data_IF_995856081539
#
_entry.id   IF_995856081539
#
_cell.length_a   1.000
_cell.length_b   1.000
_cell.length_c   1.000
_cell.angle_alpha   90.00
_cell.angle_beta   90.00
_cell.angle_gamma   90.00
#
_symmetry.space_group_name_H-M   'P 1'
#
loop_
_entity.id
_entity.type
_entity.pdbx_description
1 polymer ?
#
# COMPACT_ATOMS: atom_id res chain seq x y z
N UNK A 1 -21.75 30.98 2.61
CA UNK A 1 -21.95 31.98 3.83
C UNK A 1 -22.91 31.03 4.69
N UNK A 2 -23.63 30.43 4.49
CA UNK A 2 -24.49 29.19 5.29
C UNK A 2 -23.58 27.93 6.12
N UNK A 3 -22.30 28.13 5.67
CA UNK A 3 -21.62 26.84 5.68
C UNK A 3 -20.27 26.57 6.43
N UNK A 4 -19.73 28.12 6.88
CA UNK A 4 -18.51 28.19 7.72
C UNK A 4 -18.75 29.37 9.07
N UNK A 5 -18.94 28.07 9.62
CA UNK A 5 -19.30 28.22 11.05
C UNK A 5 -18.03 29.14 12.07
N UNK A 6 -16.86 29.31 11.15
CA UNK A 6 -15.81 30.22 12.04
C UNK A 6 -16.28 31.53 11.34
N UNK A 7 -17.21 32.69 11.21
CA UNK A 7 -17.53 33.02 10.89
C UNK A 7 -18.80 33.92 11.57
N UNK A 8 -19.23 32.60 12.46
CA UNK A 8 -20.37 33.08 13.34
C UNK A 8 -19.94 33.00 14.55
N UNK A 9 -19.54 32.82 15.50
CA UNK A 9 -18.40 32.44 16.45
C UNK A 9 -17.79 32.86 17.60
N UNK A 10 -18.29 33.73 18.40
CA UNK A 10 -17.89 34.83 19.21
C UNK A 10 -17.15 33.97 20.11
N UNK A 11 -17.29 33.17 20.94
CA UNK A 11 -16.64 32.54 22.24
C UNK A 11 -16.55 31.01 21.43
N UNK A 12 -15.07 30.32 20.81
CA UNK A 12 -14.71 29.29 20.91
C UNK A 12 -13.85 28.96 22.14
N UNK A 13 -14.68 27.86 23.08
CA UNK A 13 -13.66 27.12 23.70
C UNK A 13 -12.87 26.11 23.24
N UNK A 14 -11.39 26.17 23.20
CA UNK A 14 -10.68 25.16 22.89
C UNK A 14 -10.86 23.57 23.85
N UNK A 15 -11.25 22.76 23.66
CA UNK A 15 -11.32 21.20 24.97
C UNK A 15 -10.44 20.92 25.44
N UNK A 16 -9.38 21.67 25.29
CA UNK A 16 -8.14 21.41 26.44
C UNK A 16 -8.03 21.81 27.85
N UNK A 17 -9.44 23.45 27.59
CA UNK A 17 -9.41 24.27 28.89
C UNK A 17 -10.29 23.57 29.74
N UNK A 18 -11.18 22.27 29.44
CA UNK A 18 -11.49 21.54 30.18
C UNK A 18 -11.97 20.43 30.31
N UNK A 19 -11.44 19.99 31.19
CA UNK A 19 -10.98 19.05 32.21
C UNK A 19 -11.64 17.74 31.68
N UNK A 20 -13.58 18.07 31.48
CA UNK A 20 -14.34 17.12 30.99
C UNK A 20 -14.08 16.60 29.71
N UNK A 21 -13.75 17.56 28.91
CA UNK A 21 -14.27 17.75 27.42
C UNK A 21 -12.11 17.04 26.58
N UNK A 22 -11.32 17.56 27.76
CA UNK A 22 -10.08 16.91 27.38
C UNK A 22 -9.90 15.43 27.82
N UNK A 23 -10.63 14.83 28.19
CA UNK A 23 -10.74 13.29 28.45
C UNK A 23 -11.49 12.78 27.85
N UNK A 24 -13.18 13.82 27.51
CA UNK A 24 -14.12 12.18 27.37
C UNK A 24 -14.30 12.43 25.68
N UNK A 25 -13.69 13.55 25.21
CA UNK A 25 -13.48 13.47 23.71
C UNK A 25 -12.81 12.58 22.84
N UNK A 26 -11.68 12.65 23.40
CA UNK A 26 -10.39 11.71 22.82
C UNK A 26 -11.14 10.05 22.73
N UNK A 27 -11.82 9.97 24.11
CA UNK A 27 -11.77 8.29 24.15
C UNK A 27 -13.09 8.06 23.20
N UNK A 28 -14.57 9.24 23.12
CA UNK A 28 -15.25 9.00 22.25
C UNK A 28 -14.79 8.53 21.03
N UNK A 29 -13.92 9.59 20.45
CA UNK A 29 -13.22 9.70 19.13
C UNK A 29 -12.72 8.15 18.99
N UNK A 30 -11.89 7.72 19.70
CA UNK A 30 -10.81 6.76 19.37
C UNK A 30 -11.92 5.31 19.51
N UNK A 31 -12.80 5.43 20.57
CA UNK A 31 -13.76 4.22 20.15
C UNK A 31 -14.55 4.30 19.09
N UNK A 32 -15.50 5.32 18.48
CA UNK A 32 -15.90 5.36 16.94
C UNK A 32 -14.71 5.38 15.97
N UNK A 33 -13.49 5.86 16.09
CA UNK A 33 -12.48 5.52 14.75
C UNK A 33 -12.45 3.89 14.95
N UNK A 34 -12.07 3.51 15.84
CA UNK A 34 -11.55 1.59 15.81
C UNK A 34 -12.79 1.04 16.00
N UNK A 35 -14.03 1.34 16.00
CA UNK A 35 -15.18 1.02 15.27
C UNK A 35 -15.33 0.91 13.94
N UNK A 36 -14.86 2.43 13.32
CA UNK A 36 -14.95 2.46 12.10
C UNK A 36 -13.88 1.47 11.32
N UNK A 37 -12.67 1.26 11.83
CA UNK A 37 -11.75 0.90 11.08
C UNK A 37 -11.81 -0.67 11.13
N UNK A 38 -12.37 -1.39 12.77
CA UNK A 38 -12.88 -2.75 12.69
C UNK A 38 -13.94 -3.34 11.68
N UNK A 39 -15.25 -2.04 11.62
CA UNK A 39 -16.11 -2.34 10.54
C UNK A 39 -15.75 -2.06 9.16
N UNK A 40 -14.25 -1.35 9.24
CA UNK A 40 -13.91 -1.03 7.82
C UNK A 40 -13.19 -2.46 6.69
N UNK A 41 -12.58 -3.22 7.78
CA UNK A 41 -12.17 -4.59 7.42
C UNK A 41 -13.00 -5.37 6.95
N UNK A 42 -13.86 -5.61 7.55
CA UNK A 42 -15.06 -6.24 7.53
C UNK A 42 -15.98 -6.70 6.25
N UNK A 43 -16.17 -4.89 5.76
CA UNK A 43 -16.65 -4.36 4.62
C UNK A 43 -15.22 -4.52 3.20
N UNK A 44 -14.00 -4.62 3.52
CA UNK A 44 -13.71 -4.54 3.10
C UNK A 44 -13.46 -5.68 1.95
N UNK A 45 -13.56 -6.76 2.74
CA UNK A 45 -13.22 -8.29 2.51
C UNK A 45 -14.69 -8.89 1.37
N UNK A 46 -15.47 -7.73 1.93
CA UNK A 46 -17.11 -7.92 1.11
C UNK A 46 -16.87 -7.40 -0.10
N UNK A 47 -16.22 -6.06 -0.69
CA UNK A 47 -15.59 -5.20 -1.58
C UNK A 47 -14.77 -5.79 -2.35
N UNK A 48 -13.56 -6.25 -1.96
CA UNK A 48 -12.98 -7.54 -2.54
C UNK A 48 -13.51 -8.56 -2.91
N UNK A 49 -14.13 -9.18 -2.74
CA UNK A 49 -15.64 -10.28 -3.03
C UNK A 49 -16.04 -9.86 -4.31
N UNK A 50 -16.89 -8.66 -4.42
CA UNK A 50 -17.56 -7.88 -5.31
C UNK A 50 -16.64 -7.53 -6.30
N UNK A 51 -15.37 -6.74 -6.27
CA UNK A 51 -14.59 -6.15 -7.30
C UNK A 51 -14.12 -7.08 -8.11
N UNK A 52 -13.49 -8.43 -7.73
CA UNK A 52 -13.59 -9.35 -8.23
C UNK A 52 -14.45 -9.85 -8.89
N UNK A 53 -15.15 -10.09 -7.96
CA UNK A 53 -16.11 -10.90 -9.10
C UNK A 53 -16.42 -10.08 -10.65
N UNK A 54 -16.61 -8.56 -10.58
CA UNK A 54 -17.14 -8.15 -11.65
C UNK A 54 -15.65 -7.70 -12.32
N UNK A 55 -14.46 -7.86 -12.24
CA UNK A 55 -13.38 -7.74 -12.94
C UNK A 55 -13.42 -9.13 -13.47
N UNK A 56 -13.60 -10.57 -12.88
CA UNK A 56 -13.51 -11.57 -13.91
C UNK A 56 -14.85 -12.31 -14.52
N UNK A 57 -16.25 -10.88 -14.67
CA UNK A 57 -17.47 -10.89 -15.39
C UNK A 57 -17.96 -12.69 -14.82
N UNK A 58 -18.25 -12.79 -13.23
CA UNK A 58 -18.97 -12.76 -12.67
C UNK A 58 -20.06 -13.14 -11.38
N UNK A 59 -20.55 -13.38 -11.08
CA UNK A 59 -21.54 -12.55 -9.77
C UNK A 59 -20.83 -12.72 -8.67
N UNK A 60 -20.79 -11.43 -7.69
CA UNK A 60 -20.16 -11.43 -6.44
C UNK A 60 -21.43 -11.93 -5.61
N UNK A 61 -20.99 -12.17 -3.91
CA UNK A 61 -22.00 -12.45 -2.73
C UNK A 61 -23.64 -11.56 -3.11
N UNK A 62 -24.55 -12.52 -3.25
CA UNK A 62 -25.76 -12.07 -3.38
C UNK A 62 -26.78 -12.52 -2.63
N UNK A 63 -26.69 -13.53 -2.06
CA UNK A 63 -27.30 -14.35 -0.57
C UNK A 63 -27.50 -14.21 0.32
N UNK A 64 -26.23 -13.97 1.19
CA UNK A 64 -26.36 -13.47 3.03
C UNK A 64 -26.68 -12.02 3.06
N UNK A 65 -28.27 -11.87 3.29
CA UNK A 65 -28.50 -10.24 3.15
C UNK A 65 -29.08 -9.70 1.91
N UNK A 66 -29.32 -8.16 2.10
CA UNK A 66 -29.31 -7.42 0.67
C UNK A 66 -28.37 -7.30 0.37
N UNK A 67 -28.08 -7.91 -1.24
CA UNK A 67 -26.31 -7.65 -2.07
C UNK A 67 -25.56 -8.15 -1.39
N UNK A 68 -25.71 -9.51 -0.24
CA UNK A 68 -24.55 -9.83 0.69
C UNK A 68 -23.93 -9.11 1.75
N UNK A 69 -24.57 -8.16 2.47
CA UNK A 69 -23.73 -7.22 3.14
C UNK A 69 -23.85 -7.86 4.81
N UNK A 70 -24.24 -8.84 4.44
CA UNK A 70 -24.56 -9.48 6.18
C UNK A 70 -23.50 -10.65 6.07
N UNK A 71 -22.75 -10.60 4.81
CA UNK A 71 -21.65 -12.10 4.51
C UNK A 71 -20.68 -11.71 5.77
N UNK A 72 -20.32 -10.72 6.03
CA UNK A 72 -18.62 -10.50 7.08
C UNK A 72 -19.58 -10.66 8.31
N UNK A 73 -20.70 -10.31 8.63
CA UNK A 73 -21.05 -11.09 9.82
C UNK A 73 -21.24 -12.49 10.19
N UNK A 74 -21.45 -13.17 8.97
CA UNK A 74 -21.54 -14.70 9.13
C UNK A 74 -20.32 -15.24 8.95
N UNK A 75 -19.31 -14.29 8.43
CA UNK A 75 -17.91 -14.74 8.28
C UNK A 75 -17.59 -14.76 9.79
N UNK A 76 -17.59 -14.12 10.79
CA UNK A 76 -17.43 -13.78 11.98
C UNK A 76 -17.80 -14.70 13.37
N UNK A 77 -19.51 -14.81 12.89
CA UNK A 77 -19.92 -15.94 13.55
C UNK A 77 -19.27 -17.34 13.55
N UNK A 78 -19.30 -17.25 12.44
CA UNK A 78 -18.33 -18.65 12.41
C UNK A 78 -17.20 -18.88 12.51
N UNK A 79 -16.21 -17.99 12.64
CA UNK A 79 -15.08 -17.95 13.09
C UNK A 79 -14.79 -17.90 14.42
N UNK A 80 -16.05 -17.49 15.45
CA UNK A 80 -15.93 -17.29 16.68
C UNK A 80 -16.61 -19.10 17.09
N UNK A 81 -17.38 -19.51 16.89
CA UNK A 81 -17.74 -20.65 17.22
C UNK A 81 -16.93 -21.67 16.78
N UNK A 82 -15.92 -21.26 15.64
CA UNK A 82 -15.15 -22.67 15.23
C UNK A 82 -14.12 -22.95 16.03
N UNK A 83 -13.67 -24.20 16.51
CA UNK A 83 -12.63 -24.61 17.28
C UNK A 83 -11.33 -24.19 17.25
N UNK A 84 -10.99 -23.62 17.90
CA UNK A 84 -9.30 -23.26 18.34
C UNK A 84 -8.67 -24.09 18.88
N UNK A 85 -7.93 -24.63 17.93
CA UNK A 85 -7.05 -25.72 17.99
C UNK A 85 -5.65 -24.90 18.40
N UNK A 86 -4.70 -25.82 19.16
CA UNK A 86 -3.32 -25.69 19.07
C UNK A 86 -2.76 -26.74 19.24
N UNK A 87 -1.62 -27.17 18.21
CA UNK A 87 -0.72 -27.93 17.98
C UNK A 87 0.03 -28.53 19.36
N UNK A 88 -0.01 -30.23 19.72
CA UNK A 88 0.61 -30.31 20.78
C UNK A 88 2.13 -29.94 20.84
N UNK A 89 3.02 -29.92 20.02
CA UNK A 89 4.27 -29.57 19.86
C UNK A 89 4.28 -27.57 19.32
N UNK A 90 3.66 -26.81 19.61
CA UNK A 90 3.87 -25.52 19.40
C UNK A 90 4.11 -24.97 20.44
N UNK A 91 4.54 -24.13 20.79
CA UNK A 91 5.17 -23.24 22.29
C UNK A 91 3.59 -22.06 22.06
N UNK A 92 2.83 -22.77 23.79
CA UNK A 92 1.64 -22.43 23.73
C UNK A 92 1.12 -20.74 23.94
N UNK A 93 2.73 -20.27 24.49
CA UNK A 93 2.57 -18.69 24.65
C UNK A 93 2.93 -17.98 23.41
N UNK A 94 3.83 -18.11 22.69
CA UNK A 94 4.00 -17.47 21.26
C UNK A 94 3.26 -17.49 20.94
N UNK A 95 2.47 -18.69 20.18
CA UNK A 95 1.73 -19.05 19.52
C UNK A 95 0.32 -18.51 19.82
N UNK A 96 -0.25 -18.00 20.66
CA UNK A 96 -1.29 -17.42 21.25
C UNK A 96 -0.61 -15.71 21.11
N UNK A 97 0.04 -15.48 21.41
CA UNK A 97 0.46 -13.68 21.40
C UNK A 97 0.78 -13.34 19.91
N UNK A 98 1.23 -14.29 19.28
CA UNK A 98 1.84 -13.88 17.63
C UNK A 98 0.28 -13.29 17.02
N UNK A 99 -0.24 -14.07 16.80
CA UNK A 99 -1.53 -12.68 16.28
C UNK A 99 -1.66 -11.18 16.76
N UNK A 100 -1.84 -11.43 18.01
CA UNK A 100 -1.82 -10.07 18.48
C UNK A 100 -0.50 -9.13 18.67
N UNK A 101 0.46 -9.53 18.29
CA UNK A 101 1.50 -8.72 17.91
C UNK A 101 1.93 -8.17 16.71
N UNK A 102 0.82 -8.94 15.62
CA UNK A 102 0.55 -8.48 14.60
C UNK A 102 -0.59 -7.41 14.31
N UNK A 103 -1.70 -7.62 14.94
CA UNK A 103 -2.73 -6.84 14.60
C UNK A 103 -2.45 -5.46 15.50
N UNK A 104 -2.08 -5.51 16.60
CA UNK A 104 -2.15 -4.23 17.61
C UNK A 104 -1.67 -2.92 16.86
N UNK A 105 0.07 -3.54 16.74
CA UNK A 105 0.76 -2.56 15.63
C UNK A 105 0.07 -1.74 14.69
N UNK A 106 -0.68 -2.57 13.95
CA UNK A 106 -1.46 -1.96 12.81
C UNK A 106 -2.74 -0.67 13.03
N UNK A 107 -2.94 -0.90 14.21
CA UNK A 107 -4.44 -0.44 14.54
C UNK A 107 -3.49 1.24 15.56
N UNK A 108 -2.27 0.91 15.80
CA UNK A 108 -1.55 2.15 16.22
C UNK A 108 -1.13 3.16 14.96
N UNK A 109 -1.24 2.60 13.84
CA UNK A 109 -0.64 3.25 12.59
C UNK A 109 -1.60 4.12 12.19
N UNK A 110 -2.85 3.80 12.25
CA UNK A 110 -4.27 4.43 12.10
C UNK A 110 -4.31 5.86 13.35
N UNK A 111 -3.63 5.77 14.01
CA UNK A 111 -3.68 6.59 15.48
C UNK A 111 -2.99 7.58 15.18
N UNK A 112 -1.96 8.20 14.49
CA UNK A 112 -1.26 9.58 14.25
C UNK A 112 -1.79 10.27 13.10
N UNK A 113 -2.54 9.34 12.08
CA UNK A 113 -2.86 10.01 10.65
C UNK A 113 -4.57 10.89 10.73
N UNK A 114 -4.15 11.89 11.17
CA UNK A 114 -5.35 13.21 11.03
C UNK A 114 -5.96 13.30 10.09
N UNK A 115 -7.57 13.02 10.20
CA UNK A 115 -8.54 12.76 9.53
C UNK A 115 -9.29 14.07 8.96
N UNK A 116 -8.50 15.14 9.16
CA UNK A 116 -9.49 16.27 8.86
C UNK A 116 -9.05 17.30 9.92
N UNK A 117 -9.02 18.56 9.70
CA UNK A 117 -8.96 19.91 10.28
C UNK A 117 -9.77 19.95 11.93
N UNK A 118 -9.63 20.65 12.99
CA UNK A 118 -10.33 20.80 14.16
C UNK A 118 -12.08 21.23 13.37
N UNK A 119 -12.63 20.22 14.17
CA UNK A 119 -14.40 20.35 14.12
C UNK A 119 -14.56 21.44 14.89
N UNK A 120 -15.15 22.24 14.21
CA UNK A 120 -16.01 23.08 15.40
C UNK A 120 -17.49 22.86 15.41
N UNK A 121 -17.50 22.14 16.76
CA UNK A 121 -19.06 21.43 16.85
C UNK A 121 -19.72 22.35 17.47
N UNK A 122 -21.06 22.68 17.69
CA UNK A 122 -22.12 22.95 18.49
C UNK A 122 -22.58 22.20 19.45
N UNK A 123 -22.47 21.71 20.93
CA UNK A 123 -22.70 20.79 21.42
C UNK A 123 -23.98 20.81 22.04
N UNK A 124 -25.03 20.18 22.44
CA UNK A 124 -26.15 19.71 23.16
C UNK A 124 -25.39 19.72 24.40
N UNK A 125 -25.40 20.97 25.24
CA UNK A 125 -24.99 21.06 26.63
C UNK A 125 -25.87 22.33 27.20
N UNK A 126 -27.49 22.05 27.10
CA UNK A 126 -28.44 23.39 27.23
C UNK A 126 -28.26 24.35 28.13
N UNK A 127 -27.44 23.70 29.34
CA UNK A 127 -27.01 24.85 30.65
C UNK A 127 -25.51 25.40 30.53
N UNK A 128 -24.90 25.55 29.11
CA UNK A 128 -23.32 26.51 29.26
C UNK A 128 -23.77 27.26 28.09
N UNK A 129 -24.49 27.53 27.88
CA UNK A 129 -25.30 28.43 25.97
C UNK A 129 -24.72 28.52 25.30
N UNK A 130 -24.20 29.37 24.62
CA UNK A 130 -23.52 29.21 23.10
C UNK A 130 -22.48 29.09 22.89
N UNK A 131 -21.68 28.06 23.25
CA UNK A 131 -20.35 27.94 23.62
C UNK A 131 -20.20 26.67 22.08
N UNK A 132 -19.31 27.16 21.06
CA UNK A 132 -18.82 26.24 20.62
C UNK A 132 -17.33 25.78 21.00
N UNK A 133 -17.59 24.52 20.78
CA UNK A 133 -16.03 23.60 20.95
C UNK A 133 -15.15 23.32 19.71
N UNK A 134 -13.46 23.88 19.42
CA UNK A 134 -13.11 23.84 18.72
C UNK A 134 -12.60 21.75 18.85
N UNK A 135 -12.78 20.88 18.28
CA UNK A 135 -12.25 19.44 18.69
C UNK A 135 -11.84 18.44 17.54
N UNK A 136 -9.88 18.23 17.85
CA UNK A 136 -9.74 17.73 16.86
C UNK A 136 -9.92 16.28 16.25
N UNK A 137 -9.60 16.42 14.98
CA UNK A 137 -10.10 15.22 13.86
C UNK A 137 -8.91 14.53 13.82
N UNK A 138 -8.16 13.65 14.80
CA UNK A 138 -6.86 12.94 14.89
C UNK A 138 -6.93 12.73 16.18
N UNK A 139 -6.46 11.57 16.74
CA UNK A 139 -6.35 10.72 18.29
C UNK A 139 -4.84 11.47 18.43
N UNK A 140 -3.66 11.36 18.10
CA UNK A 140 -2.31 12.14 18.38
C UNK A 140 -1.64 12.52 17.55
N UNK A 141 -1.30 14.00 17.67
CA UNK A 141 -0.34 14.33 16.91
C UNK A 141 0.96 14.38 17.76
N UNK A 142 1.87 13.46 16.94
CA UNK A 142 3.12 13.07 17.46
C UNK A 142 4.00 14.39 16.69
N UNK A 143 5.20 15.09 16.83
CA UNK A 143 6.40 15.91 16.06
C UNK A 143 6.95 14.62 15.63
N UNK A 144 7.09 13.63 15.59
CA UNK A 144 7.68 12.30 15.23
C UNK A 144 6.93 11.92 14.65
N UNK A 145 6.15 11.84 13.90
CA UNK A 145 5.05 10.68 13.51
C UNK A 145 5.40 9.81 12.17
N UNK A 146 6.25 10.44 11.29
CA UNK A 146 6.68 9.04 10.41
C UNK A 146 7.97 8.10 10.75
N UNK A 147 8.72 8.47 11.88
CA UNK A 147 9.13 8.02 12.57
C UNK A 147 8.49 6.69 13.47
N UNK A 148 7.49 7.14 14.19
CA UNK A 148 6.39 6.30 14.87
C UNK A 148 6.08 5.07 13.24
N UNK A 149 5.52 5.79 12.56
CA UNK A 149 4.65 4.26 11.66
C UNK A 149 5.54 3.74 10.96
N UNK A 150 7.07 4.00 10.47
CA UNK A 150 8.26 2.89 10.58
C UNK A 150 8.40 2.05 11.77
N UNK A 151 8.75 2.95 12.80
CA UNK A 151 8.95 2.15 14.01
C UNK A 151 8.34 1.23 14.24
N UNK A 152 6.47 0.72 14.19
CA UNK A 152 5.61 -0.19 14.49
C UNK A 152 5.30 -0.57 13.57
N UNK A 153 5.37 -0.15 11.86
CA UNK A 153 5.32 -1.34 10.90
C UNK A 153 6.26 -2.44 11.06
N UNK A 154 7.90 -2.18 11.75
CA UNK A 154 8.48 -2.92 11.96
C UNK A 154 8.58 -4.31 12.60
N UNK A 155 7.72 -3.49 14.53
CA UNK A 155 7.15 -4.40 15.11
C UNK A 155 6.27 -5.74 14.54
N UNK A 156 4.99 -5.02 13.40
CA UNK A 156 4.55 -6.00 13.03
C UNK A 156 4.91 -7.23 12.12
N UNK A 157 6.26 -6.90 11.56
CA UNK A 157 6.53 -8.17 10.88
C UNK A 157 7.06 -9.17 11.72
N UNK A 158 7.44 -9.06 12.85
CA UNK A 158 7.58 -9.81 14.00
C UNK A 158 6.46 -10.93 14.63
N UNK A 159 5.51 -10.14 14.49
CA UNK A 159 4.15 -10.84 14.36
C UNK A 159 4.12 -12.26 13.11
N UNK A 160 4.52 -12.10 12.03
CA UNK A 160 4.65 -13.17 11.36
C UNK A 160 5.65 -14.25 11.57
N UNK A 161 7.04 -13.85 12.04
CA UNK A 161 8.33 -14.41 12.28
C UNK A 161 7.79 -15.54 13.43
N UNK A 162 7.20 -15.11 14.75
CA UNK A 162 7.01 -15.70 15.46
C UNK A 162 5.54 -16.87 15.16
N UNK A 163 4.99 -16.43 14.80
CA UNK A 163 3.38 -16.95 14.17
C UNK A 163 3.96 -18.50 13.62
N UNK A 164 4.79 -18.40 12.40
CA UNK A 164 6.04 -20.10 12.06
C UNK A 164 6.68 -20.23 13.04
N UNK A 165 7.44 -19.66 13.50
CA UNK A 165 8.43 -20.57 14.62
C UNK A 165 7.89 -21.29 15.95
N UNK A 166 6.31 -20.42 16.38
CA UNK A 166 5.83 -20.86 17.59
C UNK A 166 4.77 -22.00 17.19
N UNK A 167 4.78 -22.52 15.51
CA UNK A 167 3.56 -23.76 15.10
C UNK A 167 4.63 -25.11 15.33
N UNK A 168 5.86 -24.91 15.32
CA UNK A 168 6.76 -26.46 15.47
C UNK A 168 6.00 -27.08 14.19
N UNK A 169 6.12 -26.17 13.09
CA UNK A 169 6.13 -26.89 11.71
C UNK A 169 6.85 -26.48 10.38
N UNK A 170 8.21 -27.29 10.29
CA UNK A 170 9.28 -26.65 9.37
C UNK A 170 8.65 -25.81 8.17
N UNK A 171 7.26 -26.95 7.86
CA UNK A 171 6.87 -25.83 7.00
C UNK A 171 5.98 -24.70 6.77
N UNK A 172 5.78 -24.70 7.87
CA UNK A 172 5.05 -22.73 8.32
C UNK A 172 5.76 -22.44 8.82
N UNK A 173 7.17 -22.63 9.25
CA UNK A 173 8.80 -21.55 9.53
C UNK A 173 9.17 -21.49 8.14
N UNK A 174 9.23 -22.32 7.20
CA UNK A 174 10.04 -21.94 5.99
C UNK A 174 8.74 -21.13 5.12
N UNK A 175 7.99 -20.85 5.42
CA UNK A 175 6.72 -19.88 5.04
C UNK A 175 7.11 -18.23 5.70
N UNK A 176 6.99 -18.61 6.87
CA UNK A 176 7.50 -17.51 7.87
C UNK A 176 8.91 -16.81 7.07
N UNK A 177 9.77 -17.21 7.08
CA UNK A 177 11.05 -16.95 6.85
C UNK A 177 10.82 -15.74 5.19
N UNK A 178 10.38 -16.42 4.84
CA UNK A 178 10.00 -16.19 2.84
C UNK A 178 9.20 -14.90 3.69
N UNK A 179 8.20 -14.78 4.04
CA UNK A 179 7.31 -13.42 4.29
C UNK A 179 8.04 -12.33 4.97
N UNK A 180 8.92 -12.69 5.95
CA UNK A 180 9.72 -11.82 6.59
C UNK A 180 10.76 -11.39 6.03
N UNK A 181 11.13 -11.97 5.23
CA UNK A 181 12.82 -12.00 4.25
C UNK A 181 12.21 -10.56 3.14
N UNK A 182 10.69 -10.88 3.00
CA UNK A 182 9.98 -9.80 1.86
C UNK A 182 9.87 -8.31 2.71
N UNK A 183 9.25 -9.05 3.83
CA UNK A 183 8.18 -7.60 4.66
C UNK A 183 9.67 -6.53 4.75
N UNK A 184 10.80 -7.03 5.55
CA UNK A 184 11.75 -6.46 5.71
C UNK A 184 12.55 -5.59 4.56
N UNK A 185 12.71 -6.61 3.41
CA UNK A 185 13.16 -5.75 1.91
C UNK A 185 12.54 -4.81 1.61
N UNK A 186 11.35 -4.53 1.92
CA UNK A 186 10.41 -3.50 0.89
C UNK A 186 10.50 -2.67 2.02
N UNK A 187 10.70 -3.00 3.51
CA UNK A 187 10.03 -1.81 4.58
C UNK A 187 11.40 -1.05 4.37
N UNK A 188 12.48 -1.53 3.93
CA UNK A 188 13.67 -0.42 3.92
C UNK A 188 13.58 0.53 2.36
N UNK A 189 12.64 0.30 1.28
CA UNK A 189 12.21 1.16 0.42
C UNK A 189 11.58 1.88 0.96
N UNK A 190 10.25 1.42 1.61
CA UNK A 190 9.33 2.22 1.96
C UNK A 190 9.96 3.35 2.73
N UNK A 191 10.64 3.28 3.95
CA UNK A 191 11.02 4.15 5.09
C UNK A 191 12.30 4.92 4.40
N UNK A 192 12.85 4.86 2.88
CA UNK A 192 13.57 5.72 2.59
C UNK A 192 12.56 6.84 1.10
N UNK A 193 11.65 6.02 0.88
CA UNK A 193 10.51 6.98 0.43
C UNK A 193 9.92 7.45 1.06
N UNK A 194 9.89 7.37 2.37
CA UNK A 194 8.74 8.42 3.30
C UNK A 194 10.02 9.22 3.80
N UNK A 195 11.28 9.66 3.31
CA UNK A 195 11.96 10.75 3.37
C UNK A 195 11.73 11.86 2.96
N UNK A 196 11.32 11.42 1.25
CA UNK A 196 11.35 12.06 0.17
C UNK A 196 10.02 13.72 1.02
N UNK A 197 9.36 13.21 1.55
CA UNK A 197 8.00 14.52 2.08
C UNK A 197 8.52 15.02 3.37
N UNK A 198 9.52 14.29 4.58
CA UNK A 198 9.78 14.87 5.41
C UNK A 198 10.69 16.43 4.83
N UNK A 199 11.45 15.82 3.76
CA UNK A 199 12.90 16.68 3.74
C UNK A 199 12.20 18.01 2.52
N UNK A 200 11.08 17.60 2.14
CA UNK A 200 10.29 18.89 1.10
C UNK A 200 9.77 20.13 2.59
N UNK A 201 8.92 19.13 3.43
CA UNK A 201 7.98 19.64 4.24
C UNK A 201 8.76 20.48 5.52
N UNK A 202 10.19 20.06 5.63
CA UNK A 202 10.79 19.98 6.92
C UNK A 202 10.14 19.78 8.31
N UNK A 203 9.27 19.13 8.05
CA UNK A 203 8.50 18.65 9.49
C UNK A 203 8.88 16.94 9.44
N UNK A 204 8.61 15.98 10.64
CA UNK A 204 7.80 14.66 10.85
C UNK A 204 6.60 14.87 11.20
N UNK A 205 5.91 15.77 11.53
CA UNK A 205 4.67 15.69 11.09
C UNK A 205 3.71 15.32 10.65
N UNK A 206 2.44 14.38 10.67
CA UNK A 206 1.61 13.69 9.33
C UNK A 206 1.02 15.16 9.07
N UNK A 207 0.39 15.90 10.78
CA UNK A 207 -0.43 17.08 9.99
C UNK A 207 -0.04 18.16 9.16
N UNK A 208 1.55 18.33 9.66
CA UNK A 208 2.23 19.63 8.74
C UNK A 208 2.34 19.14 7.67
N UNK A 209 2.65 17.76 7.10
CA UNK A 209 3.14 16.91 5.81
C UNK A 209 1.46 17.28 5.19
N UNK A 210 0.26 16.96 6.00
CA UNK A 210 -0.91 17.13 5.19
C UNK A 210 -1.34 18.83 4.87
N UNK A 211 -0.88 19.51 5.46
CA UNK A 211 -1.18 20.81 5.27
C UNK A 211 -0.62 21.53 4.11
N UNK A 212 0.83 20.86 4.00
CA UNK A 212 1.65 21.51 2.67
C UNK A 212 1.06 21.07 1.60
N UNK A 213 -0.08 20.43 1.60
CA UNK A 213 -0.36 19.70 0.04
C UNK A 213 -1.64 20.12 0.03
N UNK A 214 -2.12 21.37 -0.15
CA UNK A 214 -3.25 22.37 -0.02
C UNK A 214 -4.06 22.16 -1.47
N UNK A 215 -3.16 22.49 -2.45
CA UNK A 215 -3.80 22.21 -3.87
C UNK A 215 -3.49 20.87 -4.57
N UNK A 216 -4.53 20.40 -5.53
CA UNK A 216 -3.87 19.36 -6.30
C UNK A 216 -2.43 19.19 -6.76
N UNK A 217 -2.05 20.47 -7.54
CA UNK A 217 -0.76 20.34 -8.18
C UNK A 217 0.37 20.51 -6.90
N UNK A 218 0.23 20.68 -5.52
CA UNK A 218 0.94 20.53 -4.37
C UNK A 218 1.39 18.98 -3.99
N UNK A 219 0.83 18.24 -3.98
CA UNK A 219 0.45 16.75 -4.05
C UNK A 219 2.06 16.57 -4.10
N UNK A 220 2.46 15.80 -3.39
CA UNK A 220 3.82 14.90 -3.70
C UNK A 220 3.99 13.94 -4.64
N UNK A 221 2.69 13.80 -4.82
CA UNK A 221 2.66 12.38 -6.12
C UNK A 221 2.96 12.89 -7.42
N UNK A 222 2.84 14.48 -7.83
CA UNK A 222 3.19 15.26 -8.65
C UNK A 222 4.77 15.58 -9.04
N UNK A 223 5.36 16.25 -7.32
CA UNK A 223 6.18 16.79 -7.23
C UNK A 223 7.75 16.09 -7.56
N UNK A 224 7.19 14.46 -6.71
CA UNK A 224 8.04 13.40 -6.83
C UNK A 224 7.34 12.08 -6.96
N UNK A 225 7.32 11.76 -8.02
CA UNK A 225 6.01 10.73 -8.56
C UNK A 225 6.88 9.20 -8.47
N UNK A 226 8.51 9.28 -8.84
CA UNK A 226 9.47 8.52 -8.24
C UNK A 226 9.12 7.66 -7.33
N UNK A 227 9.02 8.57 -6.20
CA UNK A 227 8.93 8.46 -4.86
C UNK A 227 7.62 7.62 -4.37
N UNK A 228 6.86 8.15 -5.16
CA UNK A 228 5.66 7.78 -5.09
C UNK A 228 5.03 6.38 -5.56
N UNK A 229 5.68 6.55 -7.17
CA UNK A 229 6.03 4.64 -7.76
C UNK A 229 6.55 3.77 -6.72
N UNK A 230 7.29 4.15 -6.10
CA UNK A 230 8.34 3.23 -5.27
C UNK A 230 7.31 2.87 -3.68
N UNK A 231 6.82 4.06 -3.37
CA UNK A 231 6.15 3.85 -1.90
C UNK A 231 4.98 2.86 -2.41
N UNK A 232 4.24 3.10 -3.64
CA UNK A 232 2.99 2.27 -4.03
C UNK A 232 3.17 0.43 -4.04
N UNK A 233 4.79 0.59 -4.26
CA UNK A 233 4.81 -0.71 -4.30
C UNK A 233 5.15 -1.42 -3.03
N UNK A 234 5.83 -0.66 -2.65
CA UNK A 234 6.56 -0.89 -1.14
C UNK A 234 5.13 -1.45 -0.40
N UNK A 235 4.40 -0.56 -0.21
CA UNK A 235 3.42 -0.61 0.66
C UNK A 235 2.59 -2.01 -0.10
N UNK A 236 2.53 -2.22 -1.98
CA UNK A 236 1.86 -3.41 -1.93
C UNK A 236 1.97 -4.87 -1.23
N UNK A 237 3.70 -4.53 -1.48
CA UNK A 237 4.63 -5.60 -0.78
C UNK A 237 4.38 -5.51 0.64
N UNK A 238 4.50 -5.19 1.44
CA UNK A 238 4.07 -4.77 2.75
C UNK A 238 2.87 -5.54 3.25
N UNK A 239 1.75 -5.30 2.62
CA UNK A 239 0.49 -5.95 2.73
C UNK A 239 0.64 -7.63 2.61
N UNK A 240 1.54 -8.13 1.23
CA UNK A 240 1.79 -9.88 1.59
C UNK A 240 0.63 -9.75 0.27
N UNK A 241 -0.04 -9.44 -0.28
CA UNK A 241 -0.92 -9.54 -1.63
C UNK A 241 -0.34 -9.30 -2.91
N UNK A 242 -1.03 -10.59 -3.21
CA UNK A 242 -0.90 -10.97 -4.87
C UNK A 242 -0.36 -9.06 -5.81
N UNK A 243 0.96 -9.48 -6.60
CA UNK A 243 1.60 -10.47 -6.83
C UNK A 243 2.80 -10.73 -5.79
N UNK A 244 2.80 -10.13 -4.59
CA UNK A 244 3.65 -10.30 -3.59
C UNK A 244 3.43 -11.19 -2.28
N UNK A 245 2.13 -11.97 -2.76
CA UNK A 245 2.09 -13.07 -2.09
C UNK A 245 2.38 -13.98 -2.11
N UNK A 246 3.67 -14.66 -1.54
CA UNK A 246 4.33 -15.60 -1.42
C UNK A 246 4.49 -16.95 0.13
N UNK A 247 3.16 -16.31 0.70
CA UNK A 247 2.79 -17.23 1.39
C UNK A 247 1.51 -17.63 1.43
N UNK A 248 0.82 -17.43 1.24
CA UNK A 248 -0.70 -17.62 0.43
C UNK A 248 -0.61 -18.25 -0.75
N UNK A 249 0.36 -18.65 -1.56
CA UNK A 249 0.45 -18.98 -2.72
C UNK A 249 0.09 -20.37 -2.40
N UNK A 250 -1.26 -21.02 -2.63
CA UNK A 250 -1.80 -22.33 -2.48
C UNK A 250 -0.86 -23.25 -3.00
N UNK A 251 -0.25 -22.87 -4.39
CA UNK A 251 0.36 -23.39 -5.33
C UNK A 251 1.83 -23.84 -5.00
N UNK A 252 2.17 -23.19 -4.10
CA UNK A 252 3.52 -23.66 -3.01
C UNK A 252 3.75 -24.02 -1.78
N UNK A 253 3.29 -22.98 -0.93
CA UNK A 253 3.38 -22.97 0.54
C UNK A 253 2.47 -23.00 0.82
N UNK A 254 0.90 -23.26 0.97
CA UNK A 254 -0.24 -23.08 1.45
C UNK A 254 -0.31 -22.65 2.69
N UNK A 255 -0.69 -21.27 2.20
CA UNK A 255 -1.06 -20.09 3.41
C UNK A 255 0.27 -20.03 4.68
N UNK A 256 1.41 -20.54 4.55
CA UNK A 256 2.51 -20.30 5.07
C UNK A 256 2.73 -20.23 6.60
N UNK A 257 2.73 -19.24 7.06
CA UNK A 257 3.07 -19.08 8.50
C UNK A 257 1.21 -19.20 9.14
N UNK A 258 0.21 -19.30 8.58
CA UNK A 258 -1.21 -19.42 9.53
C UNK A 258 -1.38 -21.19 9.06
N UNK A 259 -1.09 -21.64 8.76
CA UNK A 259 -1.70 -23.45 8.47
C UNK A 259 -1.98 -23.72 9.83
N UNK A 260 -1.35 -23.72 10.52
CA UNK A 260 -1.77 -24.53 12.17
C UNK A 260 -2.42 -23.73 13.25
N UNK A 261 -2.96 -22.23 12.68
CA UNK A 261 -4.15 -21.33 13.10
C UNK A 261 -5.52 -21.92 12.70
N UNK A 262 -6.41 -21.75 13.64
CA UNK A 262 -8.08 -22.42 13.31
C UNK A 262 -8.45 -20.80 14.13
N UNK A 263 -9.85 -20.98 13.68
CA UNK A 263 -10.68 -20.19 14.88
C UNK A 263 -10.32 -19.20 14.62
N UNK A 264 -11.02 -18.25 16.00
CA UNK A 264 -10.66 -16.63 15.82
C UNK A 264 -9.04 -16.28 15.99
N UNK A 265 -8.16 -17.20 16.14
CA UNK A 265 -6.21 -17.12 15.85
C UNK A 265 -6.25 -16.85 14.69
N UNK A 266 -6.54 -17.56 13.86
CA UNK A 266 -6.66 -17.17 12.50
C UNK A 266 -7.17 -16.31 11.85
N UNK A 267 -8.73 -16.16 12.05
CA UNK A 267 -9.22 -14.79 11.83
C UNK A 267 -8.55 -13.31 11.80
N UNK A 268 -7.56 -13.49 13.62
CA UNK A 268 -6.62 -12.11 13.76
C UNK A 268 -5.31 -11.91 12.17
N UNK A 269 -5.22 -13.33 12.40
CA UNK A 269 -4.29 -12.96 10.81
C UNK A 269 -4.62 -12.66 10.02
N UNK A 270 -5.84 -12.84 9.49
CA UNK A 270 -6.47 -11.97 8.36
C UNK A 270 -6.80 -10.72 8.55
N UNK A 271 -7.70 -10.65 9.88
CA UNK A 271 -7.82 -8.88 10.07
C UNK A 271 -6.77 -8.17 9.70
N UNK A 272 -5.80 -8.80 10.71
CA UNK A 272 -4.63 -8.03 10.05
C UNK A 272 -4.29 -7.71 8.72
N UNK A 273 -4.23 -8.79 7.98
CA UNK A 273 -3.73 -8.71 6.51
C UNK A 273 -4.49 -6.85 6.04
N UNK A 274 -5.90 -7.22 6.26
CA UNK A 274 -6.69 -5.93 5.69
C UNK A 274 -6.89 -4.89 6.24
N UNK A 275 -6.58 -5.40 7.88
CA UNK A 275 -6.00 -3.81 8.42
C UNK A 275 -5.00 -3.08 7.84
N UNK A 276 -3.73 -3.96 7.70
CA UNK A 276 -2.76 -3.40 6.98
C UNK A 276 -2.85 -2.59 5.41
N UNK A 277 -3.68 -3.31 4.89
CA UNK A 277 -3.89 -2.40 3.44
C UNK A 277 -5.10 -1.19 3.97
N UNK A 278 -5.79 -1.26 4.49
CA UNK A 278 -6.13 0.17 5.08
C UNK A 278 -5.30 1.23 5.54
N UNK A 279 -4.21 0.75 6.68
CA UNK A 279 -3.53 1.37 7.35
C UNK A 279 -2.66 2.03 6.15
N UNK A 280 -1.66 0.93 5.53
CA UNK A 280 -1.25 1.33 4.39
C UNK A 280 -1.55 2.34 3.61
N UNK A 281 -2.98 2.36 3.10
CA UNK A 281 -3.55 3.24 2.19
C UNK A 281 -3.72 4.66 2.84
N UNK A 282 -3.59 4.88 4.29
CA UNK A 282 -4.31 5.74 4.97
C UNK A 282 -2.77 6.59 4.71
N UNK A 283 -1.52 6.19 4.64
CA UNK A 283 -0.19 6.40 5.09
C UNK A 283 0.14 7.21 3.59
N UNK A 284 -0.25 6.21 2.51
CA UNK A 284 0.08 6.57 1.11
C UNK A 284 -0.95 8.01 0.94
N UNK A 285 -2.25 8.46 1.35
CA UNK A 285 -3.08 8.90 1.17
C UNK A 285 -2.73 10.46 2.09
N UNK A 286 -2.32 10.49 3.06
CA UNK A 286 -1.92 11.21 3.98
C UNK A 286 -0.30 11.76 3.45
N UNK A 287 0.75 10.94 3.17
CA UNK A 287 2.01 11.55 2.88
C UNK A 287 2.21 11.87 1.00
N UNK A 288 1.54 11.33 0.21
CA UNK A 288 1.37 11.52 -1.03
C UNK A 288 0.44 11.97 -1.76
N UNK A 289 -0.90 12.18 -1.26
CA UNK A 289 -2.16 12.29 -1.80
C UNK A 289 -3.10 13.47 -1.71
N UNK A 290 -2.44 14.46 -0.50
CA UNK A 290 -2.82 15.70 0.24
C UNK A 290 -3.93 15.44 0.80
N UNK A 291 -3.64 14.06 1.65
CA UNK A 291 -4.74 13.61 2.81
C UNK A 291 -6.03 14.17 2.61
N UNK A 292 -6.57 15.00 3.66
CA UNK A 292 -8.21 15.55 3.43
C UNK A 292 -8.18 16.42 2.49
N UNK A 293 -6.82 17.18 1.84
CA UNK A 293 -7.25 18.18 1.36
C UNK A 293 -7.71 18.02 -0.47
N UNK A 294 -8.96 19.27 -0.99
CA UNK A 294 -9.53 18.44 -2.18
C UNK A 294 -9.70 19.92 -2.79
N UNK A 295 -9.28 20.54 -3.62
CA UNK A 295 -9.79 22.29 -4.23
C UNK A 295 -10.84 21.70 -4.90
N UNK A 296 -12.04 22.37 -5.00
CA UNK A 296 -12.35 23.60 -3.70
C UNK A 296 -13.18 23.45 -2.75
N UNK A 297 -13.49 21.65 -1.91
CA UNK A 297 -14.27 21.69 -0.83
C UNK A 297 -13.32 21.97 0.39
N UNK A 298 -12.47 21.95 0.22
CA UNK A 298 -12.01 22.91 1.70
C UNK A 298 -12.09 23.67 2.67
N UNK A 299 -13.23 24.06 2.26
CA UNK A 299 -14.11 25.24 2.95
C UNK A 299 -15.11 24.49 4.05
N UNK A 300 -15.44 23.09 4.26
CA UNK A 300 -15.72 22.40 5.00
C UNK A 300 -15.28 21.08 5.67
N UNK A 301 -15.02 21.74 6.72
CA UNK A 301 -14.67 20.15 7.94
C UNK A 301 -15.08 18.88 7.96
N UNK A 302 -16.52 19.39 7.90
CA UNK A 302 -17.27 17.85 7.95
C UNK A 302 -17.35 17.02 6.97
N UNK A 303 -16.57 17.72 5.66
CA UNK A 303 -16.51 16.70 4.29
C UNK A 303 -14.67 16.09 4.11
N UNK A 304 -14.30 16.82 5.12
CA UNK A 304 -12.62 16.64 4.89
C UNK A 304 -12.79 14.98 5.55
N UNK A 305 -13.19 14.27 6.33
CA UNK A 305 -13.23 12.85 6.78
C UNK A 305 -13.95 11.77 5.56
N UNK A 306 -14.86 12.68 5.16
CA UNK A 306 -15.27 11.54 3.99
C UNK A 306 -14.54 11.57 2.99
N UNK A 307 -14.17 12.80 2.50
CA UNK A 307 -12.49 13.15 1.36
C UNK A 307 -11.61 11.70 1.48
N UNK A 308 -11.15 12.21 2.77
CA UNK A 308 -9.85 11.18 3.28
C UNK A 308 -10.57 9.85 3.32
N UNK A 309 -11.73 9.36 3.52
CA UNK A 309 -12.24 7.71 3.30
C UNK A 309 -12.46 7.39 1.59
N UNK A 310 -12.76 8.22 0.90
CA UNK A 310 -13.14 7.93 -0.35
C UNK A 310 -11.92 7.68 -1.24
N UNK A 311 -10.46 8.33 -0.80
CA UNK A 311 -9.28 8.68 -1.60
C UNK A 311 -8.29 7.25 -0.47
N UNK A 312 -8.65 6.85 0.51
CA UNK A 312 -8.28 5.21 0.96
C UNK A 312 -9.44 4.62 0.51
N UNK A 313 -10.54 4.19 0.13
CA UNK A 313 -11.31 3.37 -0.89
C UNK A 313 -10.96 3.11 -2.39
N UNK A 314 -10.58 4.74 -2.82
CA UNK A 314 -10.11 4.39 -4.48
C UNK A 314 -8.59 3.86 -4.47
N UNK A 315 -7.50 3.60 -3.06
CA UNK A 315 -6.63 3.36 -3.13
C UNK A 315 -6.88 1.71 -2.56
N UNK A 316 -7.62 1.25 -2.27
CA UNK A 316 -7.42 -0.07 -1.93
C UNK A 316 -8.45 -0.72 -2.85
N UNK A 317 -9.31 -0.38 -3.62
CA UNK A 317 -9.63 -0.33 -5.22
C UNK A 317 -8.34 -0.84 -6.16
N UNK A 318 -7.94 0.08 -6.35
CA UNK A 318 -6.04 0.29 -6.81
C UNK A 318 -5.35 -1.12 -6.38
N UNK A 319 -4.99 -1.49 -5.00
CA UNK A 319 -4.50 -2.70 -5.19
C UNK A 319 -5.10 -4.13 -5.16
N UNK A 320 -7.14 -4.14 -5.02
CA UNK A 320 -7.38 -5.40 -5.87
C UNK A 320 -7.35 -5.10 -7.00
N UNK A 321 -7.35 -3.97 -8.15
CA UNK A 321 -7.38 -4.26 -9.15
C UNK A 321 -6.20 -4.77 -9.69
N UNK A 322 -4.94 -4.62 -8.87
CA UNK A 322 -3.61 -4.87 -9.20
C UNK A 322 -3.37 -6.80 -9.16
N UNK A 323 -4.19 -6.86 -8.07
CA UNK A 323 -4.34 -8.47 -7.67
C UNK A 323 -5.20 -9.45 -8.87
N UNK A 324 -6.31 -9.02 -8.94
CA UNK A 324 -7.29 -9.50 -10.60
C UNK A 324 -5.88 -8.90 -11.76
N UNK A 325 -5.31 -8.39 -12.10
CA UNK A 325 -4.91 -8.64 -12.96
C UNK A 325 -3.53 -9.20 -13.44
N UNK A 326 -2.64 -8.63 -12.35
CA UNK A 326 -1.25 -9.25 -12.23
C UNK A 326 -0.92 -10.89 -12.24
N UNK A 327 0.07 -11.39 -12.95
CA UNK A 327 0.45 -12.67 -12.35
C UNK A 327 1.12 -12.80 -11.09
N UNK A 328 1.31 -14.06 -10.65
CA UNK A 328 2.03 -14.34 -8.99
C UNK A 328 3.97 -14.24 -9.59
N UNK A 329 4.80 -13.46 -8.82
CA UNK A 329 6.36 -13.65 -9.29
C UNK A 329 6.83 -14.40 -8.17
N UNK A 330 7.76 -15.27 -8.53
CA UNK A 330 8.70 -16.29 -7.69
C UNK A 330 9.64 -15.41 -6.86
N UNK A 331 9.96 -15.79 -5.30
CA UNK A 331 10.53 -15.29 -4.43
C UNK A 331 11.67 -14.67 -4.79
N UNK A 332 12.68 -15.30 -5.47
CA UNK A 332 13.81 -15.05 -5.70
C UNK A 332 14.10 -13.69 -6.79
N UNK A 333 12.80 -13.72 -7.84
CA UNK A 333 12.85 -12.64 -8.74
C UNK A 333 12.44 -11.27 -7.88
N UNK A 334 11.29 -11.36 -6.98
CA UNK A 334 10.94 -11.02 -6.33
C UNK A 334 11.81 -9.75 -5.13
N UNK A 335 12.71 -10.87 -4.90
CA UNK A 335 14.05 -10.16 -3.43
C UNK A 335 14.95 -9.46 -4.10
N UNK A 336 15.02 -9.85 -5.43
CA UNK A 336 16.18 -9.37 -6.23
C UNK A 336 15.21 -7.82 -6.78
N UNK A 337 14.03 -7.79 -7.30
CA UNK A 337 13.46 -6.70 -7.62
C UNK A 337 13.50 -5.42 -6.47
N UNK A 338 13.33 -6.03 -5.10
CA UNK A 338 13.26 -4.88 -4.05
C UNK A 338 15.28 -4.56 -3.86
N UNK A 339 15.72 -5.47 -4.06
CA UNK A 339 17.10 -5.28 -3.29
C UNK A 339 18.33 -4.68 -4.75
N UNK A 340 17.93 -4.59 -6.05
CA UNK A 340 18.80 -4.57 -7.54
C UNK A 340 17.82 -2.96 -7.87
N UNK A 341 16.24 -2.99 -7.07
CA UNK A 341 15.62 -1.66 -8.09
C UNK A 341 14.88 -0.95 -7.61
N UNK A 342 13.93 -1.39 -6.40
CA UNK A 342 13.24 -0.99 -5.29
C UNK A 342 14.31 -0.03 -4.52
N UNK A 343 15.67 -0.06 -4.13
CA UNK A 343 16.42 0.82 -3.09
C UNK A 343 17.21 1.58 -3.54
N UNK A 344 17.95 1.32 -5.01
CA UNK A 344 18.39 2.13 -5.48
C UNK A 344 17.53 3.39 -5.91
N UNK A 345 16.61 3.08 -6.47
CA UNK A 345 15.42 3.83 -7.00
C UNK A 345 14.73 4.95 -5.78
N UNK A 346 14.61 4.19 -4.88
CA UNK A 346 14.41 4.84 -3.16
C UNK A 346 15.61 6.30 -3.34
N UNK A 347 16.75 5.63 -2.73
CA UNK A 347 17.85 6.07 -2.81
C UNK A 347 18.11 7.58 -3.74
N UNK A 348 17.68 7.32 -5.43
CA UNK A 348 17.49 7.78 -6.20
C UNK A 348 17.05 9.26 -6.00
N UNK A 349 15.82 8.89 -5.02
CA UNK A 349 14.36 9.95 -5.55
C UNK A 349 15.02 11.07 -4.30
N UNK A 350 15.46 10.26 -3.21
CA UNK A 350 16.07 11.34 -1.75
C UNK A 350 17.32 12.45 -2.54
N UNK A 351 18.23 11.48 -2.99
CA UNK A 351 19.20 12.48 -3.44
C UNK A 351 18.61 13.19 -4.71
N UNK A 352 17.68 13.08 -5.62
CA UNK A 352 17.38 13.98 -6.20
C UNK A 352 16.31 15.20 -5.49
N UNK A 353 15.50 15.01 -4.65
CA UNK A 353 14.56 15.92 -4.00
C UNK A 353 15.52 16.70 -3.25
N UNK A 354 16.45 16.32 -2.35
CA UNK A 354 17.67 17.03 -1.99
C UNK A 354 18.33 17.68 -2.41
N UNK A 355 19.13 17.45 -4.22
CA UNK A 355 19.60 18.65 -5.04
C UNK A 355 18.69 19.36 -5.13
N UNK A 356 17.66 18.99 -6.13
CA UNK A 356 16.20 20.18 -6.30
C UNK A 356 15.63 21.04 -4.64
N UNK A 357 15.76 20.88 -3.83
CA UNK A 357 15.61 21.60 -2.41
C UNK A 357 16.56 23.04 -2.67
N UNK A 358 18.03 22.37 -2.46
CA UNK A 358 19.14 23.30 -2.62
C UNK A 358 19.14 24.02 -4.04
N UNK A 359 19.01 23.49 -4.86
CA UNK A 359 18.65 24.02 -6.47
C UNK A 359 17.66 25.78 -6.20
N UNK A 360 16.72 24.78 -5.65
CA UNK A 360 15.71 26.18 -5.26
C UNK A 360 15.99 26.82 -4.47
N UNK A 361 16.47 26.77 -3.37
CA UNK A 361 17.04 27.83 -2.57
C UNK A 361 17.56 28.76 -3.19
N UNK A 362 18.71 28.35 -3.72
CA UNK A 362 20.06 29.18 -4.51
C UNK A 362 19.00 30.02 -5.67
N UNK A 363 18.05 29.28 -6.88
CA UNK A 363 17.52 30.01 -7.80
C UNK A 363 16.36 31.13 -7.37
N UNK A 364 16.17 30.70 -6.56
CA UNK A 364 14.48 31.86 -5.88
C UNK A 364 13.23 30.85 -5.37
N UNK A 365 12.82 30.18 -4.76
CA UNK A 365 11.77 29.79 -4.79
C UNK A 365 10.67 29.15 -5.30
N UNK A 366 10.59 29.58 -6.36
CA UNK A 366 9.70 29.73 -7.69
C UNK A 366 10.09 28.82 -8.55
N UNK A 367 11.26 28.61 -8.37
CA UNK A 367 12.18 27.41 -9.44
C UNK A 367 12.00 26.20 -9.03
N UNK A 368 11.82 25.92 -7.58
CA UNK A 368 11.31 24.23 -7.53
C UNK A 368 10.77 23.22 -7.91
N UNK A 369 9.52 24.09 -8.32
CA UNK A 369 8.45 22.81 -8.97
C UNK A 369 8.76 23.25 -10.64
N UNK A 370 9.87 24.23 -11.39
CA UNK A 370 9.87 24.43 -12.70
C UNK A 370 10.68 22.72 -12.83
N UNK A 371 11.98 22.67 -11.88
CA UNK A 371 13.16 22.02 -12.25
C UNK A 371 12.59 20.68 -11.63
N UNK A 372 12.42 20.94 -10.76
CA UNK A 372 11.21 19.09 -10.32
C UNK A 372 10.27 18.61 -11.27
N UNK A 373 9.67 19.29 -12.35
CA UNK A 373 9.13 19.33 -13.38
C UNK A 373 9.66 19.04 -14.71
N UNK A 374 11.01 19.77 -14.84
CA UNK A 374 11.71 19.45 -16.20
C UNK A 374 12.51 18.16 -15.82
N UNK A 375 12.90 17.81 -14.60
CA UNK A 375 13.63 16.46 -14.28
C UNK A 375 12.71 14.91 -14.17
N UNK A 376 11.81 15.62 -13.85
CA UNK A 376 10.17 14.32 -13.95
C UNK A 376 10.67 14.10 -15.37
N UNK A 377 9.74 14.96 -16.55
CA UNK A 377 10.20 15.03 -17.86
C UNK A 377 11.37 14.61 -18.11
N UNK A 378 13.02 14.63 -17.97
CA UNK A 378 14.02 13.29 -18.24
C UNK A 378 13.33 12.37 -17.77
N UNK A 379 13.32 11.90 -16.38
CA UNK A 379 13.50 10.70 -16.08
C UNK A 379 12.36 9.85 -16.86
N UNK A 380 11.19 10.17 -17.45
CA UNK A 380 9.69 9.85 -18.06
C UNK A 380 10.73 9.10 -19.63
N UNK A 381 11.50 10.37 -19.82
CA UNK A 381 12.14 10.39 -21.30
C UNK A 381 13.20 8.96 -21.64
N UNK A 382 14.34 9.09 -20.05
CA UNK A 382 15.15 8.10 -20.02
C UNK A 382 14.00 6.69 -19.89
N UNK A 383 13.34 6.81 -18.97
CA UNK A 383 12.31 5.43 -19.19
C UNK A 383 11.68 5.21 -20.23
N UNK A 384 11.33 5.76 -20.89
CA UNK A 384 10.79 5.83 -21.95
C UNK A 384 11.57 5.32 -23.28
N UNK A 385 12.74 6.29 -23.43
CA UNK A 385 14.07 5.48 -24.23
C UNK A 385 14.18 4.42 -23.88
N UNK A 386 15.09 4.05 -22.56
CA UNK A 386 15.02 2.74 -22.41
C UNK A 386 14.04 1.04 -22.32
N UNK A 387 12.71 1.42 -22.55
CA UNK A 387 11.74 0.77 -22.40
C UNK A 387 11.71 0.72 -24.15
N UNK A 388 11.80 1.52 -25.15
CA UNK A 388 11.57 1.84 -26.83
C UNK A 388 12.70 0.91 -27.16
N UNK A 389 13.99 0.95 -26.46
CA UNK A 389 15.40 0.62 -27.14
C UNK A 389 15.07 -1.28 -26.78
N UNK A 390 14.58 -1.58 -25.57
CA UNK A 390 14.20 -2.92 -25.59
C UNK A 390 13.00 -3.13 -26.44
N UNK A 391 11.77 -2.69 -26.78
CA UNK A 391 11.08 -3.00 -27.31
C UNK A 391 11.72 -3.34 -28.54
N UNK A 392 12.60 -2.56 -29.46
CA UNK A 392 13.07 -2.80 -30.51
C UNK A 392 14.04 -3.73 -30.39
N UNK A 393 14.65 -4.27 -30.05
CA UNK A 393 15.77 -5.59 -29.44
C UNK A 393 14.53 -6.71 -29.81
N UNK A 394 13.17 -6.43 -29.01
CA UNK A 394 12.53 -8.10 -29.26
C UNK A 394 11.79 -7.93 -30.26
N UNK A 395 11.25 -6.50 -31.11
CA UNK A 395 10.90 -6.84 -32.40
C UNK A 395 11.60 -7.47 -33.75
N UNK A 396 13.05 -7.20 -33.22
CA UNK A 396 13.84 -8.37 -34.01
C UNK A 396 14.71 -9.64 -33.90
N UNK A 397 13.58 -9.66 -32.50
CA UNK A 397 14.00 -11.88 -32.24
C UNK A 397 12.23 -12.65 -32.35
N UNK A 398 11.17 -11.84 -32.35
CA UNK A 398 9.82 -12.04 -32.54
C UNK A 398 9.27 -11.99 -33.19
N UNK A 399 10.31 -11.56 -34.74
CA UNK A 399 9.48 -11.79 -36.57
C UNK A 399 9.20 -12.99 -36.41
N UNK A 400 8.06 -13.86 -36.44
CA UNK A 400 7.72 -15.02 -37.15
C UNK A 400 6.56 -13.98 -38.54
N UNK A 401 6.08 -14.17 -39.16
CA UNK A 401 5.41 -13.63 -40.51
C UNK A 401 3.97 -13.95 -39.71
N UNK A 402 3.04 -13.33 -39.10
CA UNK A 402 1.50 -13.57 -38.61
C UNK A 402 0.88 -13.15 -39.95
N UNK A 403 -0.06 -14.55 -40.34
CA UNK A 403 -0.51 -14.10 -41.89
C UNK A 403 -1.89 -13.66 -41.06
N UNK A 404 -1.80 -12.11 -42.11
CA UNK A 404 -2.83 -11.69 -41.92
C UNK A 404 -4.36 -11.95 -41.84
N UNK A 405 -4.89 -11.74 -40.69
CA UNK A 405 -5.81 -12.14 -40.11
C UNK A 405 -6.60 -10.75 -40.08
N UNK A 406 -7.70 -10.90 -41.18
CA UNK A 406 -8.32 -9.44 -41.08
C UNK A 406 -9.46 -8.75 -40.25
N UNK A 407 -9.67 -9.99 -38.93
CA UNK A 407 -10.61 -9.41 -38.05
C UNK A 407 -10.12 -8.63 -36.95
N UNK A 408 -8.49 -8.56 -36.46
CA UNK A 408 -7.71 -7.99 -35.70
C UNK A 408 -7.72 -6.54 -36.32
N UNK A 409 -7.93 -5.72 -37.54
CA UNK A 409 -7.18 -4.77 -37.75
C UNK A 409 -7.90 -3.33 -37.73
N UNK A 410 -8.94 -3.51 -36.92
CA UNK A 410 -9.80 -2.66 -36.11
C UNK A 410 -9.07 -0.99 -36.01
N UNK A 411 -10.30 -0.25 -37.18
CA UNK A 411 -9.76 1.28 -37.04
C UNK A 411 -8.82 1.70 -36.32
N UNK A 412 -7.59 2.22 -36.60
CA UNK A 412 -6.63 2.75 -35.97
C UNK A 412 -6.62 4.35 -35.89
N UNK A 413 -8.00 4.71 -35.78
CA UNK A 413 -8.35 6.20 -35.86
C UNK A 413 -9.59 6.30 -34.84
N UNK A 414 -9.08 7.50 -34.15
CA UNK A 414 -10.33 7.56 -33.12
C UNK A 414 -9.38 7.53 -31.37
N UNK A 415 -10.57 8.49 -30.43
CA UNK A 415 -10.65 8.69 -29.20
C UNK A 415 -10.44 7.48 -28.26
N UNK A 416 -10.96 6.19 -28.45
CA UNK A 416 -11.59 5.16 -28.32
C UNK A 416 -10.09 4.52 -28.62
N UNK A 417 -9.12 4.28 -29.51
CA UNK A 417 -7.76 3.82 -29.71
C UNK A 417 -6.80 4.31 -28.99
N UNK A 418 -6.90 5.81 -28.81
CA UNK A 418 -6.09 6.26 -28.25
C UNK A 418 -6.55 6.44 -26.15
N UNK A 419 -7.45 6.15 -26.03
CA UNK A 419 -7.61 5.35 -24.76
C UNK A 419 -7.50 3.99 -24.31
N UNK A 420 -7.62 2.88 -25.48
CA UNK A 420 -7.21 2.12 -24.90
C UNK A 420 -5.82 1.66 -25.10
N UNK A 421 -5.12 2.74 -26.05
CA UNK A 421 -3.82 2.75 -25.76
C UNK A 421 -2.97 3.51 -25.15
N UNK A 422 -3.58 4.36 -24.42
CA UNK A 422 -2.71 5.25 -23.16
C UNK A 422 -3.14 4.30 -22.08
N UNK A 423 -4.47 3.69 -21.79
CA UNK A 423 -4.54 3.00 -20.97
C UNK A 423 -3.60 1.40 -20.63
N UNK A 424 -3.45 0.99 -22.01
CA UNK A 424 -2.43 -0.12 -22.62
C UNK A 424 -1.28 0.05 -22.02
N UNK A 425 -0.99 1.73 -22.56
CA UNK A 425 0.78 2.27 -21.95
C UNK A 425 1.03 2.39 -20.59
N UNK A 426 0.05 2.60 -19.35
CA UNK A 426 -0.22 2.38 -18.55
C UNK A 426 -0.33 1.50 -17.78
N UNK A 427 -0.74 0.26 -18.08
CA UNK A 427 -1.08 -1.09 -17.48
C UNK A 427 0.63 -1.62 -18.24
N UNK A 428 1.08 -1.41 -19.31
CA UNK A 428 2.15 -2.16 -19.84
C UNK A 428 3.66 -1.42 -19.26
N UNK A 429 3.50 0.18 -18.79
CA UNK A 429 4.12 0.89 -17.66
C UNK A 429 5.03 -0.58 -16.63
N UNK A 430 3.62 -1.05 -15.59
CA UNK A 430 4.42 -1.97 -14.70
C UNK A 430 4.82 -3.35 -15.01
N UNK A 431 4.29 -3.98 -16.31
CA UNK A 431 4.79 -5.16 -17.06
C UNK A 431 5.93 -4.83 -17.55
N UNK A 432 6.31 -4.00 -18.30
CA UNK A 432 7.63 -3.92 -18.78
C UNK A 432 8.49 -3.72 -18.00
N UNK A 433 8.37 -2.50 -16.71
CA UNK A 433 9.27 -2.60 -15.33
C UNK A 433 9.51 -4.02 -14.66
N UNK A 434 8.64 -5.13 -14.96
CA UNK A 434 8.84 -6.19 -14.45
C UNK A 434 9.73 -7.10 -15.05
N UNK A 435 9.10 -7.00 -16.13
CA UNK A 435 10.27 -7.59 -17.56
C UNK A 435 11.75 -7.19 -17.55
N UNK A 436 11.85 -5.68 -17.74
CA UNK A 436 13.05 -5.28 -17.64
C UNK A 436 14.19 -5.44 -16.60
N UNK A 437 13.17 -6.11 -15.38
CA UNK A 437 14.07 -6.20 -14.35
C UNK A 437 14.20 -7.92 -14.27
N UNK A 438 13.57 -8.25 -14.70
CA UNK A 438 13.82 -10.00 -14.79
C UNK A 438 15.17 -10.18 -16.14
N UNK A 439 15.16 -9.28 -17.24
CA UNK A 439 16.18 -9.66 -18.17
C UNK A 439 17.82 -9.28 -17.14
N UNK A 440 17.89 -7.65 -16.43
CA UNK A 440 18.50 -7.23 -15.86
C UNK A 440 19.23 -8.31 -15.05
N UNK A 441 18.52 -8.82 -14.60
CA UNK A 441 18.45 -10.17 -13.49
C UNK A 441 19.23 -11.37 -14.26
N UNK A 442 19.09 -11.47 -15.45
CA UNK A 442 19.39 -13.10 -15.97
C UNK A 442 20.84 -12.24 -16.38
N UNK A 443 21.22 -11.15 -16.89
CA UNK A 443 22.50 -10.48 -17.97
C UNK A 443 23.11 -9.78 -16.43
N UNK A 444 22.46 -10.03 -15.19
CA UNK A 444 23.54 -10.32 -14.22
C UNK A 444 23.74 -11.00 -13.43
N UNK A 445 23.06 -12.26 -13.46
CA UNK A 445 23.72 -13.15 -13.19
C UNK A 445 24.65 -13.83 -14.42
N UNK A 446 24.90 -13.42 -15.08
CA UNK A 446 25.65 -13.96 -15.82
C UNK A 446 27.31 -13.31 -15.32
N UNK A 447 27.18 -12.52 -14.62
CA UNK A 447 28.37 -11.53 -14.55
C UNK A 447 29.37 -12.26 -13.28
N UNK A 448 29.15 -13.20 -13.15
CA UNK A 448 29.89 -13.81 -11.59
C UNK A 448 30.05 -15.37 -12.23
N UNK A 449 29.67 -15.85 -13.45
CA UNK A 449 30.14 -17.25 -13.96
C UNK A 449 31.32 -17.74 -14.37
N UNK A 450 32.04 -18.28 -14.06
CA UNK A 450 33.57 -19.15 -14.99
C UNK A 450 32.77 -19.53 -16.22
N UNK A 451 33.54 -19.84 -17.49
CA UNK A 451 33.63 -20.56 -18.14
C UNK A 451 32.75 -22.00 -18.00
N UNK A 452 33.36 -22.69 -16.39
CA UNK A 452 33.70 -23.87 -16.10
C UNK A 452 31.77 -24.25 -15.89
N UNK A 453 31.32 -23.37 -15.34
CA UNK A 453 29.71 -23.68 -14.66
C UNK A 453 28.94 -24.00 -15.84
N UNK A 454 29.08 -22.88 -17.03
CA UNK A 454 28.17 -22.81 -17.90
C UNK A 454 28.31 -24.28 -18.59
N UNK A 455 29.59 -24.73 -18.56
CA UNK A 455 29.53 -26.03 -19.54
C UNK A 455 28.60 -27.36 -18.37
N UNK A 456 29.07 -27.05 -17.36
CA UNK A 456 28.33 -28.25 -16.68
C UNK A 456 26.91 -28.32 -16.25
N UNK A 457 26.32 -26.90 -16.68
CA UNK A 457 24.75 -26.79 -16.59
C UNK A 457 24.03 -27.35 -17.83
N UNK A 458 25.41 -26.53 -19.30
CA UNK A 458 24.73 -27.44 -20.31
C UNK A 458 24.58 -28.75 -20.15
N UNK A 459 26.17 -29.78 -19.65
CA UNK A 459 25.89 -31.05 -19.69
C UNK A 459 25.04 -31.08 -18.49
N UNK A 460 24.33 -30.97 -17.96
CA UNK A 460 23.05 -31.52 -17.40
C UNK A 460 21.73 -31.14 -17.52
N UNK A 461 22.01 -30.56 -18.71
CA UNK A 461 20.56 -29.97 -19.63
C UNK A 461 20.34 -31.41 -20.80
N UNK A 462 21.50 -31.38 -21.34
CA UNK A 462 21.87 -32.03 -22.06
C UNK A 462 21.48 -33.86 -21.88
N UNK A 463 21.78 -34.23 -20.14
CA UNK A 463 21.80 -35.58 -19.56
C UNK A 463 20.45 -35.54 -19.41
N UNK A 464 19.97 -34.69 -18.66
CA UNK A 464 17.97 -34.90 -18.74
C UNK A 464 17.73 -35.06 -19.66
N UNK A 465 17.90 -34.11 -20.80
CA UNK A 465 17.17 -34.20 -22.21
C UNK A 465 17.37 -35.62 -22.52
N UNK A 466 18.50 -36.66 -22.09
CA UNK A 466 18.87 -38.05 -22.92
C UNK A 466 17.75 -38.99 -21.86
N UNK A 467 17.83 -38.66 -20.60
CA UNK A 467 17.11 -40.10 -19.96
C UNK A 467 15.61 -39.29 -19.34
N UNK A 468 15.39 -38.40 -20.19
CA UNK A 468 13.50 -38.15 -20.76
C UNK A 468 13.08 -38.99 -22.12
N UNK A 469 13.91 -39.55 -22.53
CA UNK A 469 13.33 -40.22 -23.55
C UNK A 469 13.47 -41.67 -24.33
N UNK A 470 13.60 -42.23 -23.18
CA UNK A 470 13.38 -43.48 -23.17
C UNK A 470 11.81 -44.22 -22.00
#
# INVERSE_FOLDING_TARGET
MLLNPEARVQNVVQCEDDAGCSALWPIIFAAGFAFVIVTGFAYCTLLERRLLAFLQHRVGPNRVGPQGFLQPAADGVKLVFKEDLIPAGADKWVFRLAPMIKVIPILMIAAVIPMGPDLVLPWFAPSLGDVWFQAPQGLVDSNVGILWVIAITSIATYGVVLAGWSSDNKYAMLGALRASSQMISYELSFALTLAVPVMIVGSMSIGDIIDAQRNVWDWFVFQNPLAAAVLILALLAETNRAPFDLTEAEQELTQGYMTEYSGMKFALFMMAEYLGMIAVSLVAVAVFFGGYHLWPMDGLPILAPLIFIIKVVLMLCGMIWIRATLPRIRYDRLMQFGWKVMIPLALLAVAWTAVSIVVGDALGGTAYPFISGAVFVLVLLIGAVALRRMSRERDSEEAIPLEDDPAYTGERRGLGWAMVHVVGMLIAIPLAQIRFQLRALEGMASFGRTPEEDRIMESGETAIKTAGGE
#
